data_IF_297703534980
#
_entry.id   IF_297703534980
#
_cell.length_a   1.000
_cell.length_b   1.000
_cell.length_c   1.000
_cell.angle_alpha   90.00
_cell.angle_beta   90.00
_cell.angle_gamma   90.00
#
_symmetry.space_group_name_H-M   'P 1'
#
loop_
_entity.id
_entity.type
_entity.pdbx_description
1 polymer ?
#
# COMPACT_ATOMS: atom_id res chain seq x y z
N UNK A 1 -14.76 -14.01 8.52
CA UNK A 1 -15.89 -13.40 7.26
C UNK A 1 -15.52 -12.14 6.61
N UNK A 2 -14.79 -11.06 7.41
CA UNK A 2 -14.59 -9.90 6.77
C UNK A 2 -13.05 -10.16 6.31
N UNK A 3 -12.02 -10.78 6.57
CA UNK A 3 -10.57 -11.09 5.94
C UNK A 3 -10.96 -11.69 4.05
N UNK A 4 -12.40 -12.15 4.04
CA UNK A 4 -12.95 -12.78 2.73
C UNK A 4 -13.49 -11.15 1.64
N UNK A 5 -13.79 -10.13 2.74
CA UNK A 5 -14.13 -9.19 2.21
C UNK A 5 -13.40 -8.12 1.98
N UNK A 6 -12.38 -8.16 2.47
CA UNK A 6 -10.86 -7.27 2.17
C UNK A 6 -10.49 -7.90 1.18
N UNK A 7 -9.92 -8.78 1.01
CA UNK A 7 -9.42 -10.01 0.07
C UNK A 7 -9.83 -9.64 -1.54
N UNK A 8 -11.67 -9.97 -1.10
CA UNK A 8 -12.05 -9.46 -2.70
C UNK A 8 -12.12 -7.99 -3.43
N UNK A 9 -11.91 -7.04 -2.13
CA UNK A 9 -11.60 -5.46 -2.42
C UNK A 9 -10.63 -5.38 -2.96
N UNK A 10 -9.64 -5.86 -2.39
CA UNK A 10 -7.88 -6.16 -2.75
C UNK A 10 -7.93 -6.76 -3.93
N UNK A 11 -8.73 -8.02 -4.59
CA UNK A 11 -8.39 -8.30 -5.85
C UNK A 11 -8.31 -7.71 -7.08
N UNK A 12 -8.68 -6.66 -7.22
CA UNK A 12 -8.86 -5.41 -7.92
C UNK A 12 -7.59 -4.20 -8.05
N UNK A 13 -6.94 -4.37 -6.47
CA UNK A 13 -5.87 -3.29 -6.24
C UNK A 13 -4.72 -3.95 -6.90
N UNK A 14 -3.81 -2.93 -7.05
CA UNK A 14 -2.35 -3.42 -7.75
C UNK A 14 -1.65 -4.37 -6.49
N UNK A 15 -1.25 -5.38 -7.36
CA UNK A 15 -0.92 -6.49 -6.60
C UNK A 15 0.37 -6.33 -5.12
N UNK A 16 0.97 -5.14 -5.38
CA UNK A 16 2.18 -4.52 -4.50
C UNK A 16 2.09 -2.82 -4.52
N UNK A 17 2.24 -2.45 -3.53
CA UNK A 17 1.90 -0.94 -3.13
C UNK A 17 3.11 -0.42 -2.36
N UNK A 18 4.02 0.43 -2.67
CA UNK A 18 4.82 1.19 -1.96
C UNK A 18 3.98 2.02 -0.82
N UNK A 19 4.20 1.46 1.15
CA UNK A 19 3.84 2.49 1.65
C UNK A 19 4.91 3.45 2.04
N UNK A 20 4.45 4.72 1.43
CA UNK A 20 5.26 6.57 1.84
C UNK A 20 5.64 6.54 2.64
N UNK A 21 5.57 6.28 4.07
CA UNK A 21 6.12 6.47 5.54
C UNK A 21 7.15 5.57 5.63
N UNK A 22 7.13 4.13 5.44
CA UNK A 22 7.94 3.31 5.90
C UNK A 22 8.76 2.85 4.52
N UNK A 23 8.46 3.19 3.47
CA UNK A 23 9.34 2.64 1.90
C UNK A 23 8.95 1.38 1.62
N UNK A 24 8.06 0.04 2.47
CA UNK A 24 7.75 -1.34 2.49
C UNK A 24 6.97 -1.13 1.15
N UNK A 25 7.30 -2.20 0.50
CA UNK A 25 6.80 -2.93 -0.30
C UNK A 25 5.79 -3.81 0.30
N UNK A 26 4.34 -3.98 -0.14
CA UNK A 26 3.00 -4.56 0.92
C UNK A 26 2.42 -5.60 -0.08
N UNK A 27 2.85 -6.54 -0.31
CA UNK A 27 2.02 -7.78 -1.00
C UNK A 27 0.40 -7.73 -0.56
N UNK A 28 -0.19 -8.60 -1.38
CA UNK A 28 -1.71 -8.69 -0.52
C UNK A 28 -1.98 -9.26 0.40
N UNK A 29 -0.69 -9.76 1.06
CA UNK A 29 -0.95 -10.40 2.48
C UNK A 29 -0.42 -9.25 3.39
N UNK A 30 0.54 -8.67 3.10
CA UNK A 30 0.88 -7.72 3.89
C UNK A 30 0.11 -6.42 4.22
N UNK A 31 -0.79 -5.89 3.07
CA UNK A 31 -1.64 -4.97 2.97
C UNK A 31 -2.73 -5.15 3.74
N UNK A 32 -2.93 -7.04 4.20
CA UNK A 32 -4.64 -7.33 4.96
C UNK A 32 -3.94 -7.40 5.90
N UNK A 33 -2.57 -7.59 6.58
CA UNK A 33 -1.93 -7.40 7.91
C UNK A 33 -1.73 -6.04 8.41
N UNK A 34 -1.10 -5.37 7.43
CA UNK A 34 -1.72 -3.89 7.91
C UNK A 34 -2.89 -3.36 8.30
N UNK A 35 -4.06 -3.71 7.20
CA UNK A 35 -5.09 -2.83 7.84
C UNK A 35 -5.44 -3.34 9.15
N UNK A 36 -5.42 -5.24 9.51
CA UNK A 36 -5.80 -5.97 10.36
C UNK A 36 -5.46 -5.00 11.54
N UNK A 37 -3.89 -4.41 11.83
CA UNK A 37 -3.53 -3.47 12.54
C UNK A 37 -4.44 -2.05 12.91
N UNK A 38 -4.85 -1.87 12.37
CA UNK A 38 -5.69 -0.38 12.03
C UNK A 38 -6.93 -0.63 13.39
N UNK A 39 -6.98 0.80 13.91
CA UNK A 39 -7.99 0.99 14.93
C UNK A 39 -9.76 0.81 14.26
N UNK A 40 -9.49 1.07 12.93
CA UNK A 40 -10.64 1.47 12.31
C UNK A 40 -11.17 -0.61 12.12
N UNK A 41 -9.80 -0.96 11.42
CA UNK A 41 -10.60 -2.69 11.30
C UNK A 41 -11.01 -2.82 12.46
N UNK A 42 -10.17 -3.07 13.74
CA UNK A 42 -11.06 -3.62 15.00
C UNK A 42 -12.00 -3.45 15.56
N UNK A 43 -12.81 -2.13 14.82
CA UNK A 43 -14.12 -1.28 14.86
C UNK A 43 -15.03 -1.82 14.27
N UNK A 44 -14.48 -2.03 13.20
CA UNK A 44 -15.78 -2.83 11.71
C UNK A 44 -15.48 -4.21 12.31
N UNK A 45 -14.50 -5.14 12.88
CA UNK A 45 -15.13 -6.19 13.45
C UNK A 45 -16.03 -6.40 14.36
N UNK A 46 -15.85 -5.38 16.22
CA UNK A 46 -16.56 -5.50 17.17
C UNK A 46 -18.21 -4.71 16.74
N UNK A 47 -18.59 -3.79 15.87
CA UNK A 47 -19.54 -3.52 15.18
C UNK A 47 -20.25 -4.54 14.59
N UNK A 48 -19.67 -5.30 14.34
CA UNK A 48 -20.53 -6.79 13.58
C UNK A 48 -20.74 -7.66 14.50
N UNK A 49 -21.99 -7.56 15.36
CA UNK A 49 -22.27 -8.64 16.70
C UNK A 49 -23.20 -9.13 15.79
N UNK A 50 -24.08 -9.05 15.16
CA UNK A 50 -25.07 -9.46 14.31
C UNK A 50 -25.37 -9.30 12.65
N UNK A 51 -25.06 -8.61 12.08
CA UNK A 51 -24.91 -8.18 10.62
C UNK A 51 -23.64 -7.93 10.07
N UNK A 52 -22.84 -8.22 8.76
CA UNK A 52 -21.55 -7.72 8.29
C UNK A 52 -22.71 -6.58 7.42
N UNK A 53 -21.68 -5.43 7.44
CA UNK A 53 -22.00 -4.15 6.69
C UNK A 53 -20.81 -4.72 5.47
N UNK A 54 -21.01 -5.32 4.21
CA UNK A 54 -20.19 -5.12 3.38
C UNK A 54 -19.99 -4.08 2.64
N UNK A 55 -20.77 -3.24 2.79
CA UNK A 55 -20.93 -1.62 1.96
C UNK A 55 -19.81 -0.65 2.61
N UNK A 56 -19.58 -0.51 3.83
CA UNK A 56 -19.05 -0.07 5.02
C UNK A 56 -17.48 -0.56 4.86
N UNK A 57 -18.01 -1.65 5.02
CA UNK A 57 -16.28 -2.56 5.29
C UNK A 57 -15.33 -2.27 3.74
N UNK A 58 -16.13 -2.10 2.25
CA UNK A 58 -15.67 -2.23 1.22
C UNK A 58 -15.15 -0.63 1.03
N UNK A 59 -16.04 0.14 1.46
CA UNK A 59 -15.93 1.85 1.62
C UNK A 59 -14.59 2.03 2.56
N UNK A 60 -14.09 1.72 3.72
CA UNK A 60 -13.17 1.95 4.50
C UNK A 60 -11.74 1.10 3.73
N UNK A 61 -11.59 -0.02 3.36
CA UNK A 61 -10.73 -0.83 2.90
C UNK A 61 -9.89 0.27 1.82
N UNK A 62 -10.96 0.58 0.90
CA UNK A 62 -10.66 1.53 -0.40
C UNK A 62 -10.26 2.36 0.13
N UNK A 63 -10.65 3.42 0.99
CA UNK A 63 -10.16 4.45 1.38
C UNK A 63 -8.51 4.20 2.31
N UNK A 64 -8.42 3.65 2.78
CA UNK A 64 -7.11 3.57 3.47
C UNK A 64 -5.96 2.64 2.78
N UNK A 65 -6.44 2.14 1.54
CA UNK A 65 -5.37 1.63 0.46
C UNK A 65 -5.78 2.47 -0.99
N UNK A 66 -6.55 4.17 -0.33
CA UNK A 66 -6.36 4.83 -2.05
C UNK A 66 -4.83 4.91 -2.21
N UNK A 67 -4.08 5.40 -3.18
CA UNK A 67 -3.24 4.98 -3.96
C UNK A 67 -3.10 6.02 -5.37
N UNK A 68 -1.80 6.63 -5.42
CA UNK A 68 -1.51 7.23 -6.27
C UNK A 68 -0.96 6.09 -7.43
N UNK A 69 -0.68 6.53 -9.00
CA UNK A 69 -0.09 6.03 -9.71
C UNK A 69 1.31 6.70 -9.89
N UNK A 70 2.63 6.85 -10.04
CA UNK A 70 3.42 7.19 -10.98
C UNK A 70 3.99 6.32 -12.02
N UNK A 71 3.76 6.94 -13.67
CA UNK A 71 4.50 6.45 -14.39
C UNK A 71 5.49 6.90 -14.76
N UNK A 72 6.78 6.67 -14.93
CA UNK A 72 7.85 7.68 -14.93
C UNK A 72 8.77 6.34 -15.32
N UNK A 73 9.23 6.24 -17.09
CA UNK A 73 10.38 5.27 -17.28
C UNK A 73 11.68 5.59 -16.41
N UNK A 74 11.92 4.64 -16.11
CA UNK A 74 13.29 4.19 -15.94
C UNK A 74 14.18 4.35 -16.86
N UNK A 75 15.12 5.46 -17.05
CA UNK A 75 16.07 4.85 -17.89
C UNK A 75 16.73 3.60 -17.46
N UNK A 76 17.54 3.59 -18.07
CA UNK A 76 18.94 2.50 -17.95
C UNK A 76 18.94 1.72 -16.77
N UNK A 77 18.41 2.10 -15.58
CA UNK A 77 18.75 2.14 -14.28
C UNK A 77 17.62 1.73 -13.60
N UNK A 78 16.77 1.04 -13.79
CA UNK A 78 15.47 0.73 -13.22
C UNK A 78 15.74 0.22 -11.86
N UNK A 79 15.61 -0.02 -10.45
CA UNK A 79 15.41 -0.82 -9.39
C UNK A 79 14.73 -1.89 -9.36
N UNK A 80 15.76 -2.97 -9.10
CA UNK A 80 15.62 -4.52 -9.73
C UNK A 80 14.62 -4.50 -7.80
N UNK A 81 13.06 -4.81 -8.22
CA UNK A 81 12.06 -5.02 -7.53
C UNK A 81 12.60 -5.94 -6.39
N UNK A 82 13.85 -7.16 -6.48
CA UNK A 82 14.06 -7.38 -5.50
C UNK A 82 14.89 -6.37 -4.45
N UNK A 83 15.33 -5.70 -4.48
CA UNK A 83 16.25 -4.87 -3.71
C UNK A 83 15.01 -4.07 -3.01
N UNK A 84 13.77 -3.49 -3.66
CA UNK A 84 12.84 -2.96 -3.22
C UNK A 84 12.21 -4.33 -2.27
N UNK A 85 12.24 -5.09 -2.67
CA UNK A 85 11.29 -6.50 -2.08
C UNK A 85 12.00 -6.61 -0.33
N UNK A 86 12.85 -6.75 -0.19
CA UNK A 86 13.45 -6.86 0.80
C UNK A 86 13.92 -5.78 2.07
N UNK A 87 14.51 -4.40 1.47
CA UNK A 87 14.97 -3.41 1.88
C UNK A 87 13.86 -2.59 1.40
N UNK A 88 13.90 -1.50 2.46
CA UNK A 88 12.84 -0.46 2.60
C UNK A 88 13.69 0.70 1.76
N UNK A 89 12.93 1.51 0.84
CA UNK A 89 13.20 2.49 -0.24
C UNK A 89 14.38 3.73 0.68
N UNK A 90 14.06 3.84 1.83
CA UNK A 90 14.93 5.25 2.58
C UNK A 90 16.25 4.47 2.81
N UNK A 91 16.27 2.94 2.90
CA UNK A 91 17.50 2.40 3.09
C UNK A 91 18.04 1.46 2.25
N UNK A 92 17.86 2.03 0.78
CA UNK A 92 18.81 1.86 -0.12
C UNK A 92 19.86 2.54 -0.44
N UNK A 93 21.01 1.69 -1.03
CA UNK A 93 22.30 2.27 -1.59
C UNK A 93 22.15 3.79 -1.92
N UNK A 94 23.05 4.42 -2.13
CA UNK A 94 22.64 6.06 -3.01
C UNK A 94 22.91 5.76 -4.51
N UNK A 95 21.81 5.73 -5.47
CA UNK A 95 21.74 5.45 -6.85
C UNK A 95 20.64 6.50 -7.44
N UNK A 96 20.72 7.47 -8.46
CA UNK A 96 20.00 7.91 -9.21
C UNK A 96 18.62 7.26 -9.17
N UNK A 97 18.05 6.40 -9.00
CA UNK A 97 17.42 5.11 -9.43
C UNK A 97 16.69 5.03 -8.24
N UNK A 98 17.12 5.37 -7.10
CA UNK A 98 16.35 4.70 -5.58
C UNK A 98 16.41 6.39 -5.28
N UNK A 99 17.12 7.01 -5.46
CA UNK A 99 16.88 8.76 -5.08
C UNK A 99 15.46 9.17 -5.84
N UNK A 100 15.51 8.72 -6.82
CA UNK A 100 14.13 8.94 -7.74
C UNK A 100 12.71 8.15 -7.03
N UNK A 101 13.21 6.70 -6.56
CA UNK A 101 12.12 5.86 -5.54
C UNK A 101 11.84 7.13 -4.32
N UNK A 102 12.92 7.42 -3.65
CA UNK A 102 12.16 7.96 -2.30
C UNK A 102 11.54 9.12 -2.24
N UNK A 103 12.47 10.19 -3.69
CA UNK A 103 11.33 11.33 -3.86
C UNK A 103 10.11 10.91 -4.09
N UNK A 104 9.81 9.87 -4.80
CA UNK A 104 8.40 9.71 -5.21
C UNK A 104 7.82 9.32 -3.71
N UNK A 105 8.34 8.75 -2.75
CA UNK A 105 7.33 8.22 -1.18
C UNK A 105 7.34 9.52 -0.78
N UNK A 106 8.46 10.33 -0.78
CA UNK A 106 7.66 12.32 -0.17
C UNK A 106 6.70 12.84 -0.89
N UNK A 107 6.80 12.87 -2.39
CA UNK A 107 5.77 13.59 -3.03
C UNK A 107 4.62 13.15 -2.61
N UNK A 108 4.25 12.01 -2.63
CA UNK A 108 3.01 10.94 -2.84
C UNK A 108 2.49 10.98 -1.18
N UNK A 109 3.47 11.16 -0.49
CA UNK A 109 3.43 11.64 1.37
C UNK A 109 2.81 13.23 1.74
N UNK A 110 3.38 13.89 0.82
CA UNK A 110 2.70 15.43 0.64
C UNK A 110 1.18 15.84 0.39
N UNK A 111 1.16 14.68 -0.82
CA UNK A 111 -0.14 14.66 -1.26
C UNK A 111 -1.04 13.97 -0.13
N UNK A 112 -0.62 13.69 0.63
CA UNK A 112 -1.34 12.83 2.09
C UNK A 112 -1.57 11.52 1.80
N UNK A 113 -1.37 10.72 0.18
CA UNK A 113 -1.79 9.05 -0.15
C UNK A 113 -0.62 8.64 1.07
N UNK A 114 -1.19 7.52 1.32
CA UNK A 114 -0.21 6.50 2.53
C UNK A 114 0.47 5.64 1.40
N UNK A 115 -0.08 5.08 0.23
CA UNK A 115 0.56 4.48 -1.00
C UNK A 115 0.88 5.21 -1.91
N UNK A 116 1.80 4.49 -3.14
CA UNK A 116 1.85 4.45 -4.88
C UNK A 116 2.43 3.11 -4.91
N UNK A 117 1.79 3.37 -6.39
CA UNK A 117 2.21 2.21 -7.31
C UNK A 117 3.28 3.07 -7.95
N UNK A 118 4.08 2.11 -8.60
CA UNK A 118 5.36 2.98 -9.70
C UNK A 118 4.28 1.93 -11.16
N UNK A 119 4.83 2.20 -12.37
CA UNK A 119 4.30 1.37 -13.71
C UNK A 119 4.90 1.75 -14.45
#
# INVERSE_FOLDING_TARGET
MICKIVQKTLRHSPRVLINTSTGRLYNGAEQTHALESQPIFKELVSSMSTRVDYVRIKREVRQYFRYVMLSHKWEDNEPLYHQVLHIPVYDLEESPTHDKLQTFCKTVRDAEFKFFVER
#
